data_IF_442769562769
#
_entry.id   IF_442769562769
#
_cell.length_a   1.000
_cell.length_b   1.000
_cell.length_c   1.000
_cell.angle_alpha   90.00
_cell.angle_beta   90.00
_cell.angle_gamma   90.00
#
_symmetry.space_group_name_H-M   'P 1'
#
loop_
_entity.id
_entity.type
_entity.pdbx_description
1 polymer ?
#
# COMPACT_ATOMS: atom_id res chain seq x y z
N UNK A 1 7.91 -0.59 8.07
CA UNK A 1 8.12 -0.16 6.71
C UNK A 1 6.59 0.28 6.12
N UNK A 2 5.81 -1.16 5.75
CA UNK A 2 4.28 -1.40 5.42
C UNK A 2 3.40 -0.03 5.59
N UNK A 3 3.13 -0.68 7.34
CA UNK A 3 2.68 0.69 8.20
C UNK A 3 3.23 2.26 7.72
N UNK A 4 4.20 2.22 8.03
CA UNK A 4 4.47 4.16 7.96
C UNK A 4 4.49 4.50 6.84
N UNK A 5 4.64 3.61 5.21
CA UNK A 5 4.12 4.03 4.17
C UNK A 5 2.74 4.04 4.27
N UNK A 6 1.37 3.11 4.58
CA UNK A 6 0.17 3.24 4.05
C UNK A 6 -0.09 4.48 4.95
N UNK A 7 0.40 4.80 6.39
CA UNK A 7 0.06 6.08 7.00
C UNK A 7 0.59 7.56 6.84
N UNK A 8 1.65 7.20 5.75
CA UNK A 8 2.20 8.80 5.15
C UNK A 8 1.30 9.02 3.81
N UNK A 9 0.72 7.67 3.01
CA UNK A 9 0.22 8.14 1.81
C UNK A 9 -1.61 7.70 2.34
N UNK A 10 -1.97 7.94 3.27
CA UNK A 10 -3.46 8.31 3.69
C UNK A 10 -3.58 9.26 4.48
N UNK A 11 -2.57 10.48 4.64
CA UNK A 11 -2.26 11.63 5.66
C UNK A 11 -3.35 12.41 5.17
N UNK A 12 -4.17 13.04 5.43
CA UNK A 12 -4.85 14.32 5.40
C UNK A 12 -4.48 15.26 4.64
N UNK A 13 -3.98 16.01 3.51
CA UNK A 13 -3.24 16.75 3.02
C UNK A 13 -4.09 18.30 2.45
N UNK A 14 -3.05 19.43 2.56
CA UNK A 14 -3.91 20.86 2.16
C UNK A 14 -3.61 20.66 0.89
N UNK A 15 -2.37 20.11 0.45
CA UNK A 15 -1.52 19.99 -1.14
C UNK A 15 -1.47 18.86 -1.64
N UNK A 16 -1.43 18.35 -2.82
CA UNK A 16 -1.50 17.17 -3.08
C UNK A 16 -0.31 16.37 -3.35
N UNK A 17 -0.62 14.99 -2.61
CA UNK A 17 0.19 14.01 -2.18
C UNK A 17 1.03 13.98 -3.43
N UNK A 18 2.29 13.87 -3.58
CA UNK A 18 3.69 13.33 -3.93
C UNK A 18 4.17 12.02 -3.94
N UNK A 19 3.74 11.91 -3.26
CA UNK A 19 4.42 10.35 -2.91
C UNK A 19 3.98 9.12 -3.50
N UNK A 20 4.18 9.36 -4.56
CA UNK A 20 3.57 8.44 -5.78
C UNK A 20 4.94 7.46 -5.85
N UNK A 21 6.02 7.15 -4.92
CA UNK A 21 6.52 5.82 -4.75
C UNK A 21 6.59 5.08 -3.82
N UNK A 22 5.29 5.73 -2.70
CA UNK A 22 5.21 4.65 -1.45
C UNK A 22 4.19 3.54 -2.15
N UNK A 23 3.42 3.53 -3.42
CA UNK A 23 2.39 2.17 -3.85
C UNK A 23 3.03 1.40 -4.41
N UNK A 24 4.47 1.62 -5.24
CA UNK A 24 5.56 0.41 -5.79
C UNK A 24 6.13 0.38 -4.32
N UNK A 25 6.05 0.80 -3.69
CA UNK A 25 7.15 0.03 -1.88
C UNK A 25 6.22 -0.65 -1.42
N UNK A 26 5.41 -0.17 -1.47
CA UNK A 26 4.46 -1.04 -0.65
C UNK A 26 4.22 -2.32 -1.56
N UNK A 27 4.27 -2.53 -2.56
CA UNK A 27 4.07 -3.81 -3.40
C UNK A 27 5.33 -4.69 -3.75
N UNK A 28 6.01 -4.13 -3.67
CA UNK A 28 7.18 -4.34 -3.34
C UNK A 28 7.77 -5.43 -2.13
N UNK A 29 7.43 -4.48 -1.23
CA UNK A 29 7.42 -4.82 0.30
C UNK A 29 6.42 -6.28 0.46
N UNK A 30 5.32 -6.40 -0.61
CA UNK A 30 4.60 -7.43 -0.47
C UNK A 30 5.02 -8.76 -1.30
N UNK A 31 5.81 -8.59 -2.16
CA UNK A 31 6.32 -9.21 -3.00
C UNK A 31 7.15 -9.99 -2.65
N UNK A 32 8.51 -9.48 -1.34
CA UNK A 32 9.66 -9.82 -1.12
C UNK A 32 9.62 -10.59 0.01
N UNK A 33 8.39 -10.97 0.73
CA UNK A 33 8.36 -12.64 2.13
C UNK A 33 6.83 -12.68 2.23
N UNK A 34 6.55 -13.84 2.76
CA UNK A 34 5.65 -14.01 3.32
C UNK A 34 5.48 -13.13 4.52
N UNK A 35 3.77 -13.03 4.56
CA UNK A 35 3.54 -11.54 5.73
C UNK A 35 2.49 -12.42 6.72
N UNK A 36 2.11 -12.53 7.88
CA UNK A 36 1.33 -12.45 8.86
C UNK A 36 0.10 -11.40 8.65
N UNK A 37 -0.86 -12.35 8.29
CA UNK A 37 -2.19 -11.07 8.51
C UNK A 37 -2.26 -9.81 9.70
N UNK A 38 -2.10 -10.94 11.13
CA UNK A 38 -2.67 -10.94 12.15
C UNK A 38 -1.51 -9.54 12.58
N UNK A 39 0.12 -9.90 11.98
CA UNK A 39 1.22 -9.32 12.65
C UNK A 39 0.98 -8.21 11.96
N UNK A 40 0.78 -7.40 10.68
CA UNK A 40 0.66 -6.48 9.86
C UNK A 40 -0.57 -6.02 9.96
N UNK A 41 -1.45 -6.46 10.85
CA UNK A 41 -3.01 -5.32 11.37
C UNK A 41 -2.67 -4.85 12.58
N UNK A 42 -1.63 -5.55 13.13
CA UNK A 42 -0.87 -5.01 14.78
C UNK A 42 0.03 -3.66 14.38
N UNK A 43 1.07 -4.21 13.50
CA UNK A 43 2.13 -3.12 13.12
C UNK A 43 1.44 -2.14 12.74
N UNK A 44 0.20 -2.06 11.71
CA UNK A 44 -0.55 -0.77 11.09
C UNK A 44 -1.26 -0.12 12.32
N UNK A 45 -2.12 -0.81 13.33
CA UNK A 45 -2.24 -0.41 14.25
C UNK A 45 -1.59 0.44 15.37
N UNK A 46 -0.62 0.19 15.75
CA UNK A 46 0.67 0.68 16.39
C UNK A 46 1.33 1.58 15.76
N UNK A 47 1.66 1.99 14.56
CA UNK A 47 1.92 3.17 13.54
C UNK A 47 0.76 4.12 13.72
N UNK A 48 -0.63 4.01 13.21
CA UNK A 48 -1.55 4.78 13.55
C UNK A 48 -1.45 5.31 15.06
N UNK A 49 -1.81 4.77 15.92
CA UNK A 49 -2.03 4.88 17.30
C UNK A 49 -0.77 5.79 17.93
N UNK A 50 0.58 5.48 17.56
CA UNK A 50 1.82 6.02 17.96
C UNK A 50 1.92 7.25 17.25
N UNK A 51 1.41 7.68 15.66
CA UNK A 51 1.48 9.11 15.20
C UNK A 51 0.12 9.89 15.10
N UNK A 52 -0.93 9.28 15.91
CA UNK A 52 -2.04 9.96 16.26
C UNK A 52 -2.86 10.91 15.27
N UNK A 53 -2.46 11.11 14.18
CA UNK A 53 -2.85 12.23 13.05
C UNK A 53 -4.11 11.92 12.27
N UNK A 54 -4.51 10.73 12.29
CA UNK A 54 -5.70 10.45 11.35
C UNK A 54 -5.82 8.68 11.98
N UNK A 55 -7.06 8.23 12.16
CA UNK A 55 -7.30 7.04 11.75
C UNK A 55 -7.16 5.69 11.01
N UNK A 56 -7.27 4.89 11.08
CA UNK A 56 -6.64 3.89 10.45
C UNK A 56 -8.09 3.99 9.16
N UNK A 57 -7.22 3.95 8.11
CA UNK A 57 -8.84 3.66 7.01
C UNK A 57 -9.80 2.27 6.89
N UNK A 58 -10.59 2.27 6.26
CA UNK A 58 -11.48 0.60 6.30
C UNK A 58 -11.29 0.19 5.22
N UNK A 59 -10.69 0.97 3.52
CA UNK A 59 -10.64 1.16 2.56
C UNK A 59 -9.48 1.49 1.85
N UNK A 60 -9.08 0.80 0.81
CA UNK A 60 -7.77 1.52 0.29
C UNK A 60 -8.53 2.25 -0.60
N UNK A 61 -8.08 3.60 -1.09
CA UNK A 61 -8.48 5.10 -1.66
C UNK A 61 -7.60 4.86 -2.95
N UNK A 62 -7.78 5.01 -4.14
CA UNK A 62 -6.89 5.13 -4.93
C UNK A 62 -6.24 6.46 -5.30
N UNK A 63 -5.09 6.68 -5.51
CA UNK A 63 -4.79 8.25 -5.49
C UNK A 63 -5.29 8.76 -6.68
N UNK A 64 -4.74 10.17 -6.90
CA UNK A 64 -5.67 11.18 -7.90
C UNK A 64 -5.14 10.94 -9.34
N UNK A 65 -5.61 10.95 -9.84
CA UNK A 65 -5.46 10.69 -11.68
C UNK A 65 -4.06 11.71 -12.14
N UNK A 66 -3.53 12.93 -11.65
CA UNK A 66 -2.21 13.29 -12.04
C UNK A 66 -1.27 12.80 -11.20
N UNK A 67 -1.35 11.74 -10.67
CA UNK A 67 -0.31 10.65 -10.38
C UNK A 67 0.09 9.52 -11.73
N UNK A 68 -0.68 9.55 -11.99
CA UNK A 68 -0.32 8.44 -13.87
C UNK A 68 1.04 8.85 -14.31
N UNK A 69 1.12 10.40 -14.78
CA UNK A 69 2.30 10.49 -15.57
C UNK A 69 3.83 10.03 -15.04
N UNK A 70 3.66 10.95 -13.51
CA UNK A 70 5.03 10.75 -12.72
C UNK A 70 5.17 9.26 -12.57
N UNK A 71 4.21 8.61 -12.11
CA UNK A 71 4.15 7.02 -12.13
C UNK A 71 4.62 6.45 -12.98
N UNK A 72 4.64 6.48 -14.32
CA UNK A 72 4.60 5.87 -15.47
C UNK A 72 6.28 6.40 -15.90
N UNK A 73 6.49 7.49 -15.30
CA UNK A 73 8.43 7.70 -15.87
C UNK A 73 8.85 7.15 -14.91
N UNK A 74 8.43 7.11 -13.56
CA UNK A 74 9.40 6.70 -12.11
C UNK A 74 9.34 4.85 -12.77
N UNK A 75 8.41 4.39 -13.08
CA UNK A 75 7.66 2.82 -13.05
C UNK A 75 9.27 2.39 -14.84
N UNK A 76 9.30 3.12 -15.55
CA UNK A 76 9.71 2.86 -16.55
C UNK A 76 11.35 3.06 -16.30
N UNK A 77 11.75 4.14 -15.44
CA UNK A 77 13.45 4.25 -15.13
C UNK A 77 13.94 3.33 -13.91
N UNK A 78 12.74 2.60 -12.95
CA UNK A 78 13.24 1.77 -11.88
C UNK A 78 12.70 0.29 -12.43
N UNK A 79 12.59 0.19 -13.37
CA UNK A 79 12.01 -0.71 -14.65
C UNK A 79 11.02 -1.73 -13.80
N UNK A 80 9.86 -1.22 -13.01
CA UNK A 80 8.88 -2.32 -12.19
C UNK A 80 8.00 -2.90 -12.88
N UNK A 81 7.61 -4.00 -11.97
CA UNK A 81 6.84 -4.80 -13.18
C UNK A 81 5.30 -3.83 -12.66
N UNK A 82 4.59 -3.08 -12.30
CA UNK A 82 3.57 -2.49 -12.40
C UNK A 82 3.65 -1.32 -13.48
N UNK A 83 3.68 -1.10 -14.72
CA UNK A 83 3.67 0.20 -15.99
C UNK A 83 2.99 1.42 -15.69
N UNK A 84 1.92 0.95 -14.70
CA UNK A 84 0.72 2.04 -14.36
C UNK A 84 0.52 1.89 -13.48
N UNK A 85 -0.20 3.58 -13.10
CA UNK A 85 -0.67 3.49 -11.74
C UNK A 85 -1.70 2.59 -11.44
N UNK A 86 -2.36 2.56 -12.49
CA UNK A 86 -4.01 1.38 -11.99
C UNK A 86 -2.98 0.24 -11.84
N UNK A 87 -2.08 -0.23 -12.30
CA UNK A 87 -1.26 -2.18 -12.22
C UNK A 87 -1.02 -2.02 -10.65
N UNK A 88 -0.19 -1.13 -10.11
CA UNK A 88 0.36 -0.86 -9.09
C UNK A 88 -1.04 -0.64 -7.87
N UNK A 89 -2.14 0.05 -8.25
CA UNK A 89 -3.23 0.53 -7.01
C UNK A 89 -3.90 -1.01 -7.62
N UNK A 90 -3.79 -1.91 -8.30
CA UNK A 90 -4.62 -3.24 -7.91
C UNK A 90 -3.95 -3.86 -7.46
N UNK A 91 -2.93 -4.27 -7.45
CA UNK A 91 -1.73 -4.89 -6.57
C UNK A 91 -1.72 -4.61 -5.19
N UNK A 92 -1.50 -3.28 -4.91
CA UNK A 92 -1.48 -2.83 -3.21
C UNK A 92 -3.28 -2.79 -2.98
N UNK A 93 -4.05 -2.81 -3.41
CA UNK A 93 -5.52 -2.93 -3.11
C UNK A 93 -5.94 -4.82 -2.70
N UNK A 94 -5.22 -5.71 -3.58
CA UNK A 94 -5.61 -7.23 -3.32
C UNK A 94 -4.51 -7.04 -2.45
N UNK A 95 -3.72 -6.60 -2.12
CA UNK A 95 -2.89 -6.86 -0.42
C UNK A 95 -3.11 -6.24 0.47
N UNK A 96 -3.46 -4.83 0.56
CA UNK A 96 -4.11 -4.03 1.80
C UNK A 96 -5.41 -4.25 1.82
N UNK A 97 -6.30 -4.73 1.11
CA UNK A 97 -7.64 -3.85 0.98
C UNK A 97 -8.14 -5.15 1.78
N UNK A 98 -8.00 -6.27 1.81
CA UNK A 98 -8.04 -7.37 3.04
C UNK A 98 -8.00 -7.20 4.72
N UNK A 99 -6.97 -6.71 4.50
CA UNK A 99 -6.26 -6.00 5.73
C UNK A 99 -7.04 -4.64 6.35
N UNK A 100 -7.18 -4.23 5.60
CA UNK A 100 -7.72 -2.64 6.06
C UNK A 100 -9.73 -3.42 6.40
N UNK A 101 -9.93 -3.96 5.20
CA UNK A 101 -11.56 -4.35 5.93
C UNK A 101 -11.42 -5.55 7.04
N UNK A 102 -10.46 -5.90 7.42
CA UNK A 102 -10.29 -7.21 8.48
C UNK A 102 -10.75 -8.66 8.11
N UNK A 103 -10.54 -8.98 6.19
CA UNK A 103 -11.21 -9.94 5.93
C UNK A 103 -10.22 -10.99 5.44
N UNK A 104 -8.97 -10.85 6.06
CA UNK A 104 -7.93 -11.56 5.64
C UNK A 104 -7.63 -12.32 6.69
N UNK A 105 -6.99 -13.55 6.95
CA UNK A 105 -6.65 -14.46 7.97
C UNK A 105 -5.40 -15.01 7.26
N UNK A 106 -4.42 -15.86 8.08
CA UNK A 106 -3.51 -16.75 7.59
C UNK A 106 -2.43 -15.39 7.49
N UNK A 107 -1.58 -16.32 6.03
CA UNK A 107 -0.67 -15.52 5.56
C UNK A 107 -0.66 -15.14 4.34
N UNK A 108 0.23 -14.15 3.78
CA UNK A 108 0.12 -13.73 2.34
C UNK A 108 1.56 -14.53 1.66
N UNK A 109 0.77 -14.71 0.10
CA UNK A 109 1.63 -16.03 -0.52
C UNK A 109 1.81 -14.66 -1.13
N UNK A 110 3.41 -14.53 -1.29
CA UNK A 110 3.81 -13.20 -2.25
C UNK A 110 4.24 -14.06 -3.30
N UNK A 111 4.17 -15.15 -3.70
CA UNK A 111 4.56 -15.74 -5.72
C UNK A 111 2.83 -16.03 -6.00
N UNK A 112 2.11 -16.56 -5.11
CA UNK A 112 0.78 -16.69 -5.41
C UNK A 112 -0.10 -15.21 -5.30
N UNK A 113 0.40 -13.80 -5.13
CA UNK A 113 -0.14 -13.04 -4.91
C UNK A 113 -1.64 -12.99 -4.25
N UNK A 114 -1.65 -13.43 -3.01
CA UNK A 114 -2.95 -13.41 -2.33
C UNK A 114 -2.93 -14.16 -0.67
N UNK A 115 -3.78 -13.91 -0.12
CA UNK A 115 -4.06 -14.20 1.30
C UNK A 115 -4.08 -15.68 1.31
N UNK A 116 -4.06 -16.60 2.46
CA UNK A 116 -4.18 -18.27 2.77
C UNK A 116 -4.39 -18.02 4.12
#
# INVERSE_FOLDING_TARGET
>A
HIAEKLHADTMPRRRPNFRVKDLPDIALLASAQPIEAARLRAAIWQTFNFRGTHPVPTQFVAPPESWATPYAVMAASDNLAWATVHDVVDAVRAFLGPILNQTADGRWDPQRWRWS
#
